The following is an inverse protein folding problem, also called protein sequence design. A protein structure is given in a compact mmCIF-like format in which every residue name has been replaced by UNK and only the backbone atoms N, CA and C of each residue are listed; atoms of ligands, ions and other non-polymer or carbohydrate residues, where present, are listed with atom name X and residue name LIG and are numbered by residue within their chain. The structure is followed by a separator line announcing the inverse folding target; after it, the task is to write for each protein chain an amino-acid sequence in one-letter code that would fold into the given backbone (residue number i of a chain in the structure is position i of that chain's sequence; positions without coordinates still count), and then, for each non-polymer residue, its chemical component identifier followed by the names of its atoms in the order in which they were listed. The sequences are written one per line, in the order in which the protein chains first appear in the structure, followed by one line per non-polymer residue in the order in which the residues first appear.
data_IF_447827593775
#
_entry.id   IF_447827593775
#
_cell.length_a   1.000
_cell.length_b   1.000
_cell.length_c   1.000
_cell.angle_alpha   90.00
_cell.angle_beta   90.00
_cell.angle_gamma   90.00
#
_symmetry.space_group_name_H-M   'P 1'
#
loop_
_entity.id
_entity.type
_entity.pdbx_description
1 polymer ?
#
# COMPACT_ATOMS: atom_id res chain seq x y z
N UNK A 1 -14.21 59.12 19.89
CA UNK A 1 -14.13 58.96 18.63
C UNK A 1 -13.41 57.47 18.72
N UNK A 2 -14.12 56.35 19.00
CA UNK A 2 -13.70 54.78 18.82
C UNK A 2 -14.29 54.32 17.70
N UNK A 3 -12.88 54.19 16.97
CA UNK A 3 -12.87 53.26 15.49
C UNK A 3 -13.08 51.65 16.02
N UNK A 4 -13.95 51.16 15.57
CA UNK A 4 -14.32 50.10 15.62
C UNK A 4 -13.37 48.83 15.08
N UNK A 5 -12.68 48.65 14.91
CA UNK A 5 -11.54 47.70 14.26
C UNK A 5 -11.91 46.01 14.06
N UNK A 6 -12.97 46.20 12.59
CA UNK A 6 -13.86 45.09 11.54
C UNK A 6 -12.85 44.11 11.59
N UNK A 7 -12.64 42.56 12.63
CA UNK A 7 -12.07 42.19 12.09
C UNK A 7 -12.38 41.01 11.50
N UNK A 8 -11.62 40.20 10.54
CA UNK A 8 -11.54 39.71 9.32
C UNK A 8 -12.66 38.17 9.40
N UNK A 9 -14.10 38.21 8.96
CA UNK A 9 -14.39 37.28 9.16
C UNK A 9 -13.92 35.86 8.92
N UNK A 10 -13.88 34.88 9.61
CA UNK A 10 -13.07 33.36 9.48
C UNK A 10 -13.88 32.66 8.27
N UNK A 11 -13.08 32.90 7.45
CA UNK A 11 -13.12 31.51 6.13
C UNK A 11 -13.96 30.67 6.82
N UNK A 12 -15.25 30.08 6.47
CA UNK A 12 -15.80 28.93 6.70
C UNK A 12 -14.92 27.35 6.35
N UNK A 13 -14.66 26.82 7.62
CA UNK A 13 -13.19 26.12 7.21
C UNK A 13 -14.08 24.35 6.64
N UNK A 14 -15.57 24.27 6.69
CA UNK A 14 -15.73 23.45 6.51
C UNK A 14 -16.20 22.96 4.32
N UNK A 15 -16.04 24.02 4.08
CA UNK A 15 -16.48 24.02 2.78
C UNK A 15 -14.54 23.49 2.01
N UNK A 16 -13.65 23.73 2.64
CA UNK A 16 -12.17 23.36 2.60
C UNK A 16 -12.18 21.69 2.95
N UNK A 17 -12.90 21.24 4.01
CA UNK A 17 -12.81 20.13 4.62
C UNK A 17 -14.04 18.99 3.52
N UNK A 18 -14.27 19.47 3.01
CA UNK A 18 -15.18 18.60 1.78
C UNK A 18 -14.15 18.11 0.70
N UNK A 19 -13.48 19.27 0.00
CA UNK A 19 -12.80 19.62 -0.77
C UNK A 19 -11.99 18.35 -0.83
N UNK A 20 -11.32 18.06 0.19
CA UNK A 20 -10.08 16.76 0.61
C UNK A 20 -10.56 15.36 0.02
N UNK A 21 -11.44 15.04 0.51
CA UNK A 21 -12.03 13.56 -0.34
C UNK A 21 -12.29 13.77 -1.55
N UNK A 22 -12.85 14.87 -2.64
CA UNK A 22 -13.12 14.80 -3.69
C UNK A 22 -12.00 14.65 -4.36
N UNK A 23 -11.03 15.73 -4.46
CA UNK A 23 -9.49 15.91 -4.93
C UNK A 23 -8.93 14.33 -4.42
N UNK A 24 -8.96 13.57 -3.76
CA UNK A 24 -8.44 12.67 -3.21
C UNK A 24 -8.84 11.36 -3.84
N UNK A 25 -10.13 11.36 -4.48
CA UNK A 25 -11.40 10.17 -5.04
C UNK A 25 -10.71 10.57 -6.58
N UNK A 26 -10.79 11.59 -7.04
CA UNK A 26 -9.71 12.16 -8.19
C UNK A 26 -8.61 11.76 -8.67
N UNK A 27 -7.53 11.59 -7.75
CA UNK A 27 -6.27 11.67 -7.61
C UNK A 27 -6.45 9.82 -7.84
N UNK A 28 -6.91 9.36 -6.93
CA UNK A 28 -6.96 8.03 -6.86
C UNK A 28 -7.68 7.57 -8.73
N UNK A 29 -8.59 8.24 -9.25
CA UNK A 29 -9.75 7.83 -10.63
C UNK A 29 -8.36 7.58 -12.15
N UNK A 30 -7.32 9.26 -11.67
CA UNK A 30 -6.32 9.36 -12.26
C UNK A 30 -5.67 8.24 -12.78
N UNK A 31 -4.65 7.75 -11.19
CA UNK A 31 -4.05 6.83 -11.40
C UNK A 31 -4.83 5.39 -12.19
N UNK A 32 -5.87 4.91 -11.49
CA UNK A 32 -6.30 4.12 -11.91
C UNK A 32 -6.43 3.73 -13.42
N UNK A 33 -7.05 5.24 -14.13
CA UNK A 33 -7.20 5.27 -15.60
C UNK A 33 -5.96 5.39 -16.24
N UNK A 34 -4.83 5.59 -15.96
CA UNK A 34 -3.48 5.84 -16.50
C UNK A 34 -2.73 4.04 -16.60
N UNK A 35 -3.01 3.44 -15.35
CA UNK A 35 -2.95 2.15 -14.66
C UNK A 35 -3.11 1.63 -15.92
N UNK A 36 -4.61 1.75 -16.30
CA UNK A 36 -5.87 0.42 -17.41
C UNK A 36 -5.31 1.09 -18.84
N UNK A 37 -4.99 2.28 -19.12
CA UNK A 37 -4.50 2.47 -20.27
C UNK A 37 -3.59 1.96 -20.87
N UNK A 38 -2.01 1.93 -19.85
CA UNK A 38 -0.71 1.68 -20.24
C UNK A 38 -1.03 -0.32 -20.26
N UNK A 39 -1.73 -0.74 -19.19
CA UNK A 39 -2.12 -2.26 -19.28
C UNK A 39 -2.97 -2.60 -20.54
N UNK A 40 -4.03 -1.99 -20.74
CA UNK A 40 -4.70 -2.29 -22.29
C UNK A 40 -3.53 -1.93 -23.54
N UNK A 41 -3.04 -0.66 -23.94
CA UNK A 41 -1.45 -0.64 -24.80
C UNK A 41 -0.68 -1.82 -25.11
N UNK A 42 -0.49 -2.65 -23.77
CA UNK A 42 0.32 -3.40 -23.80
C UNK A 42 -0.35 -4.89 -23.97
N UNK A 43 -1.32 -4.90 -23.61
CA UNK A 43 -2.03 -6.43 -23.85
C UNK A 43 -2.60 -5.88 -25.53
N UNK A 44 -2.54 -4.89 -25.92
CA UNK A 44 -2.70 -4.84 -27.84
C UNK A 44 -1.41 -5.18 -28.26
N UNK A 45 -0.50 -4.81 -27.75
CA UNK A 45 0.79 -4.71 -28.41
C UNK A 45 1.18 -6.38 -28.45
N UNK A 46 0.93 -7.12 -26.93
CA UNK A 46 1.24 -8.74 -26.61
C UNK A 46 0.20 -9.39 -27.77
N UNK A 47 -0.90 -9.07 -27.77
CA UNK A 47 -1.77 -9.68 -28.86
C UNK A 47 -1.41 -9.55 -30.23
N UNK A 48 -0.30 -8.81 -30.89
CA UNK A 48 -0.08 -8.63 -32.34
C UNK A 48 0.90 -9.61 -32.60
N UNK A 49 1.66 -9.76 -31.36
CA UNK A 49 2.88 -10.24 -31.78
C UNK A 49 2.73 -12.17 -30.93
N UNK A 50 1.36 -12.43 -30.97
CA UNK A 50 0.57 -13.83 -30.28
C UNK A 50 1.19 -14.33 -29.18
N UNK A 51 2.17 -13.40 -28.63
CA UNK A 51 2.77 -12.93 -27.17
C UNK A 51 1.72 -13.27 -25.95
N UNK A 52 0.50 -13.07 -26.20
CA UNK A 52 -0.73 -13.01 -25.13
C UNK A 52 -0.73 -13.91 -23.81
N UNK A 53 0.36 -15.04 -24.25
CA UNK A 53 0.43 -15.89 -23.22
C UNK A 53 1.60 -15.23 -21.85
N UNK A 54 2.55 -14.43 -22.21
CA UNK A 54 3.37 -13.81 -21.67
C UNK A 54 3.09 -12.65 -21.05
N UNK A 55 1.72 -12.17 -21.52
CA UNK A 55 1.49 -11.11 -20.93
C UNK A 55 0.59 -11.21 -19.54
N UNK A 56 -0.03 -12.69 -19.73
CA UNK A 56 -1.18 -13.14 -18.52
C UNK A 56 -0.14 -13.52 -17.19
N UNK A 57 1.41 -13.82 -18.27
CA UNK A 57 1.90 -14.53 -17.21
C UNK A 57 2.72 -13.60 -16.17
N UNK A 58 2.74 -12.41 -16.75
CA UNK A 58 3.20 -11.32 -16.15
C UNK A 58 2.72 -10.63 -15.26
N UNK A 59 1.12 -10.55 -15.64
CA UNK A 59 0.12 -9.63 -15.07
C UNK A 59 -0.23 -10.46 -13.33
N UNK A 60 -0.66 -11.84 -13.98
CA UNK A 60 -0.95 -13.08 -13.20
C UNK A 60 0.16 -13.09 -11.81
N UNK A 61 1.45 -12.95 -12.42
CA UNK A 61 2.50 -12.67 -11.12
C UNK A 61 2.52 -11.87 -10.15
N UNK A 62 2.68 -10.49 -11.23
CA UNK A 62 2.43 -9.10 -10.26
C UNK A 62 1.24 -9.19 -9.18
N UNK A 63 -0.31 -9.89 -9.73
CA UNK A 63 -0.94 -9.46 -9.07
C UNK A 63 -1.10 -10.55 -8.00
N UNK A 64 -0.45 -11.97 -7.96
CA UNK A 64 -0.25 -12.78 -7.13
C UNK A 64 0.67 -12.32 -5.90
N UNK A 65 1.49 -11.47 -6.35
CA UNK A 65 2.73 -11.18 -5.26
C UNK A 65 1.86 -9.89 -4.64
N UNK A 66 1.10 -8.94 -5.22
CA UNK A 66 0.21 -8.21 -4.52
C UNK A 66 -0.68 -8.70 -2.90
N UNK A 67 -1.15 -9.62 -3.93
CA UNK A 67 -2.39 -10.27 -3.10
C UNK A 67 -1.72 -11.04 -2.15
N UNK A 68 -0.80 -11.85 -2.23
CA UNK A 68 0.03 -12.99 -0.96
C UNK A 68 0.72 -11.87 0.22
N UNK A 69 1.83 -10.58 -0.54
CA UNK A 69 2.25 -9.85 0.28
C UNK A 69 1.44 -8.85 0.72
N UNK A 70 0.57 -8.30 0.63
CA UNK A 70 -0.72 -7.38 0.66
C UNK A 70 -1.74 -8.18 2.03
N UNK A 71 -1.94 -9.10 1.73
CA UNK A 71 -2.25 -10.38 3.03
C UNK A 71 -1.72 -10.39 4.20
N UNK A 72 -0.68 -10.94 3.54
CA UNK A 72 0.48 -11.07 5.00
C UNK A 72 0.64 -9.69 5.82
N UNK A 73 0.98 -8.52 5.22
CA UNK A 73 1.07 -7.54 5.54
C UNK A 73 0.26 -6.85 6.62
N UNK A 74 -0.84 -7.33 5.97
CA UNK A 74 -2.41 -6.67 6.71
C UNK A 74 -2.61 -7.54 7.73
N UNK A 75 -2.30 -9.17 7.77
CA UNK A 75 -2.69 -9.78 8.97
C UNK A 75 -1.41 -9.42 9.81
N UNK A 76 -0.23 -9.24 9.59
CA UNK A 76 0.56 -9.05 10.72
C UNK A 76 0.70 -7.59 11.23
N UNK A 77 0.32 -6.32 10.28
CA UNK A 77 -0.22 -4.81 10.59
C UNK A 77 -1.26 -4.69 11.63
N UNK A 78 -2.77 -5.24 10.92
CA UNK A 78 -3.92 -5.90 11.84
C UNK A 78 -3.36 -6.14 12.97
N UNK A 79 -2.74 -7.23 13.12
CA UNK A 79 -2.44 -8.13 14.26
C UNK A 79 -1.92 -7.20 15.62
N UNK A 80 -0.69 -7.05 14.97
CA UNK A 80 -0.37 -5.67 15.53
C UNK A 80 -1.01 -4.66 16.30
N UNK A 81 -1.90 -3.88 15.80
CA UNK A 81 -2.86 -2.37 16.10
C UNK A 81 -3.52 -3.15 16.83
N UNK A 82 -4.27 -4.56 16.63
CA UNK A 82 -5.48 -5.05 18.06
C UNK A 82 -4.39 -5.35 19.08
N UNK A 83 -3.03 -6.32 18.98
CA UNK A 83 -2.35 -6.21 20.27
C UNK A 83 -1.93 -5.13 21.31
N UNK A 84 -1.63 -3.80 20.50
CA UNK A 84 -1.04 -2.39 21.15
C UNK A 84 -2.27 -2.36 21.77
N UNK A 85 -3.81 -1.79 20.88
CA UNK A 85 -4.83 -2.11 21.78
C UNK A 85 -5.05 -2.57 22.88
N UNK A 86 -4.84 -3.73 22.90
CA UNK A 86 -5.05 -4.47 23.84
C UNK A 86 -4.30 -4.30 24.86
N UNK A 87 -2.84 -4.07 24.79
CA UNK A 87 -2.04 -3.58 26.00
C UNK A 87 -2.08 -2.37 26.31
N UNK A 88 -2.59 -1.44 25.49
CA UNK A 88 -2.63 0.29 26.01
C UNK A 88 -3.42 0.62 27.38
N UNK A 89 -2.84 1.15 28.26
CA UNK A 89 -2.96 1.25 29.59
C UNK A 89 -4.48 2.00 29.51
N UNK A 90 -6.00 1.63 29.79
CA UNK A 90 -6.99 2.73 29.46
C UNK A 90 -7.09 4.37 30.39
N UNK A 91 -5.77 4.00 31.59
CA UNK A 91 -5.82 5.09 32.20
C UNK A 91 -4.76 6.09 31.86
N UNK A 92 -4.84 6.95 31.06
CA UNK A 92 -3.73 8.33 31.26
C UNK A 92 -4.94 9.43 31.66
N UNK A 93 -4.25 10.01 33.50
CA UNK A 93 -4.91 10.71 33.71
C UNK A 93 -4.60 12.30 33.03
N UNK A 94 -6.09 12.82 32.13
CA UNK A 94 -5.40 13.88 30.87
C UNK A 94 -5.60 15.22 31.90
N UNK A 95 -3.96 15.62 31.56
CA UNK A 95 -3.72 17.00 32.03
C UNK A 95 -4.42 18.48 31.99
N UNK A 96 -4.57 19.38 32.15
CA UNK A 96 -4.93 20.50 31.62
C UNK A 96 -3.83 20.80 30.41
N UNK A 97 -4.45 20.67 29.04
CA UNK A 97 -3.53 20.49 27.70
C UNK A 97 -3.80 19.58 26.96
N UNK A 98 -5.11 18.89 27.41
CA UNK A 98 -5.27 17.23 26.24
C UNK A 98 -6.85 17.50 26.17
N UNK A 99 -7.34 18.91 25.65
CA UNK A 99 -8.14 19.08 24.65
C UNK A 99 -8.25 18.56 23.45
N UNK A 100 -7.14 18.20 22.98
CA UNK A 100 -7.26 17.57 21.58
C UNK A 100 -6.85 16.15 21.77
N UNK A 101 -6.24 15.69 22.37
CA UNK A 101 -6.81 14.11 23.39
C UNK A 101 -8.02 13.30 23.55
N UNK A 102 -8.86 14.58 24.27
CA UNK A 102 -9.98 14.65 24.43
C UNK A 102 -11.15 14.63 23.02
N UNK A 103 -10.69 15.47 22.25
CA UNK A 103 -11.43 15.40 21.04
C UNK A 103 -11.01 14.32 20.06
N UNK A 104 -10.12 14.02 20.05
CA UNK A 104 -9.70 12.58 19.49
C UNK A 104 -10.30 11.57 19.70
N UNK A 105 -10.52 11.31 21.42
CA UNK A 105 -11.22 10.36 21.94
C UNK A 105 -12.72 10.50 21.58
N UNK A 106 -12.95 11.85 21.36
CA UNK A 106 -14.67 11.43 20.87
C UNK A 106 -14.81 11.31 19.51
N UNK A 107 -13.88 11.44 18.86
CA UNK A 107 -14.45 11.04 17.36
C UNK A 107 -13.39 9.81 17.31
N UNK A 108 -12.88 8.65 17.78
CA UNK A 108 -11.76 7.92 17.62
C UNK A 108 -12.91 6.77 18.41
N UNK A 109 -13.21 7.15 19.78
CA UNK A 109 -13.80 6.19 20.37
C UNK A 109 -14.78 5.01 20.17
N UNK A 110 -15.72 5.60 19.05
CA UNK A 110 -16.98 4.98 18.63
C UNK A 110 -16.47 3.73 17.37
N UNK A 111 -15.62 4.01 16.76
CA UNK A 111 -15.43 3.85 15.49
C UNK A 111 -13.79 3.31 15.60
N UNK A 112 -12.77 2.93 16.63
CA UNK A 112 -11.60 2.47 16.58
C UNK A 112 -10.84 1.59 15.79
N UNK A 113 -12.10 0.26 15.89
CA UNK A 113 -11.45 -0.81 15.27
C UNK A 113 -11.86 -0.34 13.29
N UNK A 114 -12.63 -0.15 13.24
CA UNK A 114 -13.14 0.26 11.85
C UNK A 114 -11.67 1.48 11.02
N UNK A 115 -11.38 2.46 11.96
CA UNK A 115 -10.46 3.15 11.99
C UNK A 115 -9.14 2.52 11.41
N UNK A 116 -8.30 1.40 12.38
CA UNK A 116 -7.35 0.83 12.07
C UNK A 116 -7.29 -0.24 11.00
N UNK A 117 -9.14 -1.28 10.91
CA UNK A 117 -9.10 -1.67 9.77
C UNK A 117 -8.52 -0.63 8.35
N UNK A 118 -9.42 0.54 8.05
CA UNK A 118 -8.96 1.07 6.66
C UNK A 118 -7.68 1.58 6.56
N UNK A 119 -7.17 1.76 7.99
CA UNK A 119 -5.85 2.13 8.08
C UNK A 119 -4.67 0.74 7.43
N UNK A 120 -5.20 -0.41 8.03
CA UNK A 120 -4.66 -1.62 7.83
C UNK A 120 -4.09 -1.80 6.41
N UNK A 121 -5.61 -1.34 5.39
CA UNK A 121 -5.76 -1.90 4.27
C UNK A 121 -5.22 -0.85 3.52
N UNK A 122 -5.44 -0.15 3.53
CA UNK A 122 -4.98 1.16 3.29
C UNK A 122 -3.10 1.28 2.35
N UNK A 123 -2.40 0.74 4.13
CA UNK A 123 -1.02 0.38 3.78
C UNK A 123 -0.32 -1.15 3.56
N UNK A 124 -1.54 -2.01 3.75
CA UNK A 124 -1.45 -3.27 2.90
C UNK A 124 -1.33 -3.00 1.71
N UNK A 125 -1.72 -2.76 0.99
CA UNK A 125 -2.27 -1.66 -0.49
C UNK A 125 -1.10 -1.20 -0.74
N UNK A 126 -1.03 -0.32 -0.21
CA UNK A 126 0.80 0.30 -0.61
C UNK A 126 1.94 -0.67 -0.52
N UNK A 127 1.79 -1.26 0.48
CA UNK A 127 3.18 -2.38 0.28
C UNK A 127 2.72 -3.60 -0.63
N UNK A 128 1.45 -4.26 -0.78
CA UNK A 128 1.35 -5.12 -1.44
C UNK A 128 1.39 -4.10 -3.44
N UNK A 129 1.29 -3.14 -4.01
CA UNK A 129 1.52 -2.45 -4.89
C UNK A 129 2.94 -2.21 -5.08
N UNK A 130 3.94 -1.79 -3.81
CA UNK A 130 5.48 -2.07 -4.30
C UNK A 130 6.51 -3.10 -4.16
N UNK A 131 5.54 -4.52 -3.97
CA UNK A 131 6.06 -5.93 -4.16
C UNK A 131 6.14 -6.19 -6.14
N UNK A 132 4.65 -5.93 -6.52
CA UNK A 132 4.51 -5.74 -7.67
C UNK A 132 5.72 -5.73 -8.93
N UNK A 133 5.99 -4.89 -8.56
CA UNK A 133 7.13 -4.78 -9.59
C UNK A 133 8.54 -5.72 -9.32
N UNK A 134 8.34 -6.34 -8.51
CA UNK A 134 9.44 -7.81 -8.39
C UNK A 134 8.87 -9.12 -8.69
N UNK A 135 8.16 -9.08 -9.34
CA UNK A 135 7.27 -10.01 -10.39
C UNK A 135 8.86 -11.03 -11.53
N UNK A 136 9.85 -10.21 -11.75
CA UNK A 136 10.83 -10.51 -12.55
C UNK A 136 11.71 -11.81 -11.50
N UNK A 137 12.23 -11.01 -10.41
CA UNK A 137 12.37 -11.77 -9.51
C UNK A 137 12.06 -13.06 -9.01
N UNK A 138 10.89 -12.84 -9.09
CA UNK A 138 9.99 -13.98 -8.34
C UNK A 138 9.62 -15.23 -9.89
N UNK A 139 10.06 -15.26 -11.11
CA UNK A 139 9.63 -15.79 -11.93
C UNK A 139 10.70 -16.53 -11.92
N UNK A 140 11.74 -15.65 -11.43
CA UNK A 140 13.71 -16.70 -11.73
C UNK A 140 13.82 -17.46 -10.69
N UNK A 141 13.18 -17.03 -9.42
CA UNK A 141 12.93 -18.06 -8.69
C UNK A 141 12.31 -19.25 -8.96
N UNK A 142 11.20 -19.12 -9.33
CA UNK A 142 10.21 -19.93 -9.54
C UNK A 142 10.86 -21.04 -10.43
N UNK A 143 11.33 -20.36 -11.76
CA UNK A 143 11.06 -20.81 -12.83
C UNK A 143 12.92 -21.23 -13.16
N UNK A 144 13.86 -20.80 -12.66
CA UNK A 144 15.26 -20.65 -12.92
C UNK A 144 15.33 -22.26 -13.03
N UNK A 145 16.24 -22.38 -14.31
CA UNK A 145 17.35 -23.61 -14.95
C UNK A 145 18.91 -23.75 -14.65
N UNK A 146 19.09 -25.26 -13.84
CA UNK A 146 20.50 -25.34 -14.24
C UNK A 146 21.47 -25.27 -14.97
N UNK A 147 22.71 -24.95 -15.07
CA UNK A 147 23.47 -24.40 -16.47
C UNK A 147 24.34 -25.74 -16.60
N UNK A 148 24.12 -26.39 -15.47
CA UNK A 148 24.99 -28.01 -15.48
C UNK A 148 26.60 -27.56 -15.49
N UNK A 149 26.99 -26.52 -14.75
CA UNK A 149 28.22 -25.92 -14.71
C UNK A 149 28.47 -25.77 -12.71
N UNK A 150 29.16 -26.35 -12.07
CA UNK A 150 29.67 -26.06 -10.61
C UNK A 150 30.25 -25.21 -10.67
N UNK A 151 30.28 -24.21 -9.24
CA UNK A 151 31.39 -23.97 -9.16
C UNK A 151 32.42 -24.35 -8.32
N UNK A 152 33.87 -24.01 -8.44
CA UNK A 152 34.85 -24.59 -7.61
C UNK A 152 34.69 -24.78 -6.12
N UNK A 153 34.18 -23.17 -5.62
CA UNK A 153 34.23 -22.91 -4.75
C UNK A 153 33.31 -23.94 -3.29
N UNK A 154 32.28 -23.71 -3.66
CA UNK A 154 30.67 -24.05 -3.30
C UNK A 154 30.01 -25.68 -3.79
N UNK A 155 30.18 -26.16 -4.99
CA UNK A 155 30.46 -26.81 -5.70
C UNK A 155 28.29 -26.94 -5.83
N UNK A 156 28.23 -25.72 -6.19
CA UNK A 156 26.59 -25.46 -6.46
C UNK A 156 27.02 -24.86 -7.83
N UNK A 157 26.09 -25.77 -8.36
CA UNK A 157 25.16 -25.11 -10.02
C UNK A 157 24.89 -23.44 -10.27
N UNK A 158 25.85 -22.93 -11.00
CA UNK A 158 25.56 -21.21 -11.11
C UNK A 158 24.29 -20.74 -11.34
N UNK A 159 23.39 -21.44 -11.41
CA UNK A 159 22.12 -21.31 -11.34
C UNK A 159 21.28 -21.10 -10.11
N UNK A 160 22.27 -21.02 -9.02
CA UNK A 160 22.04 -20.89 -7.86
C UNK A 160 22.70 -19.06 -7.76
N UNK A 161 23.44 -18.61 -8.44
CA UNK A 161 23.69 -17.14 -8.07
C UNK A 161 23.17 -16.66 -9.22
N UNK A 162 22.65 -16.71 -10.46
CA UNK A 162 22.07 -15.97 -11.50
C UNK A 162 20.31 -16.18 -10.92
N UNK A 163 19.99 -17.05 -10.25
CA UNK A 163 18.48 -17.36 -10.08
C UNK A 163 17.61 -17.20 -8.75
N UNK A 164 19.03 -17.39 -7.62
CA UNK A 164 18.40 -17.49 -6.35
C UNK A 164 19.21 -17.03 -5.21
N UNK A 165 20.03 -16.01 -5.64
CA UNK A 165 21.38 -15.38 -4.59
C UNK A 165 20.75 -14.01 -5.12
N UNK A 166 20.69 -13.27 -6.49
CA UNK A 166 20.33 -11.76 -6.96
C UNK A 166 19.65 -11.11 -6.26
N UNK A 167 19.15 -11.58 -5.03
CA UNK A 167 18.19 -10.80 -3.95
C UNK A 167 18.22 -11.61 -2.41
#
# INVERSE_FOLDING_TARGET
MTTVTDLPRGRNPRGRLALLPILAGLFVLWFVLQGAAHTFTDYLFFSEVDLTQVFRTVVGSQLMLVVVFGLIFFALLWGNLVLADRFAPAFRTLGPGDEIVARYREVVGGNAARLRTILAAIFSLIAGFGVAGQWQHWLMFRHGSSFGVKDALFHRDVSFYVFKLPF
#
